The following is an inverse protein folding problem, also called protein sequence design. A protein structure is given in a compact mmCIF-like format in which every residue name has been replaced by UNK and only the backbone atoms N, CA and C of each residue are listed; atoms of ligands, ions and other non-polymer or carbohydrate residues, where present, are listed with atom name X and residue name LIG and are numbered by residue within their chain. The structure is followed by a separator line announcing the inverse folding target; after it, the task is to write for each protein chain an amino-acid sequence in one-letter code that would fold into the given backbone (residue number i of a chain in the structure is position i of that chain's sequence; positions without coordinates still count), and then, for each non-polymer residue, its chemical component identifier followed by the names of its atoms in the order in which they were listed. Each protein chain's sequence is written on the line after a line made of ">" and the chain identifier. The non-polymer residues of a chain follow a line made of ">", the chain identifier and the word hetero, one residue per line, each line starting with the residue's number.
data_IF_893010933255
#
_entry.id   IF_893010933255
#
_cell.length_a   1.000
_cell.length_b   1.000
_cell.length_c   1.000
_cell.angle_alpha   90.00
_cell.angle_beta   90.00
_cell.angle_gamma   90.00
#
_symmetry.space_group_name_H-M   'P 1'
#
loop_
_entity.id
_entity.type
_entity.pdbx_description
1 polymer ?
#
# COMPACT_ATOMS: atom_id res chain seq x y z
N UNK A 1 14.25 14.40 -0.50
CA UNK A 1 12.51 14.67 -0.64
C UNK A 1 12.21 15.58 0.08
N UNK A 2 11.18 16.36 0.61
CA UNK A 2 10.39 17.23 1.11
C UNK A 2 9.31 16.47 2.44
N UNK A 3 9.44 16.18 3.35
CA UNK A 3 8.51 16.03 4.85
C UNK A 3 7.74 17.25 4.83
N UNK A 4 6.53 17.35 5.55
CA UNK A 4 5.56 18.22 5.73
C UNK A 4 4.57 18.37 6.57
N UNK A 5 3.94 19.23 7.39
CA UNK A 5 2.76 18.34 7.85
C UNK A 5 1.67 20.23 8.06
N UNK A 6 0.73 19.66 7.33
CA UNK A 6 -0.47 20.69 6.78
C UNK A 6 -1.28 20.69 8.34
N UNK A 7 -1.36 21.82 8.62
CA UNK A 7 -2.93 21.62 9.83
C UNK A 7 -3.73 22.29 9.20
N UNK A 8 -5.14 22.01 8.79
CA UNK A 8 -6.40 22.75 8.63
C UNK A 8 -6.76 22.88 9.76
N UNK A 9 -7.03 23.97 10.59
CA UNK A 9 -7.17 24.05 11.96
C UNK A 9 -8.80 23.93 11.76
N UNK A 10 -9.06 24.96 11.05
CA UNK A 10 -10.96 25.05 10.65
C UNK A 10 -11.35 23.33 10.32
N UNK A 11 -10.79 22.28 9.88
CA UNK A 11 -11.73 21.33 9.39
C UNK A 11 -10.78 20.13 10.35
N UNK A 12 -10.17 21.03 11.29
CA UNK A 12 -9.35 19.75 12.50
C UNK A 12 -8.65 19.13 11.79
N UNK A 13 -8.11 18.33 10.88
CA UNK A 13 -7.36 17.83 10.11
C UNK A 13 -5.74 18.12 9.60
N UNK A 14 -5.35 17.21 9.73
CA UNK A 14 -3.57 17.15 9.43
C UNK A 14 -3.31 16.32 8.14
N UNK A 15 -2.85 16.76 7.41
CA UNK A 15 -2.11 16.32 6.04
C UNK A 15 -0.82 16.19 6.69
N UNK A 16 -0.13 15.20 6.71
CA UNK A 16 1.21 14.63 7.04
C UNK A 16 1.99 14.10 5.69
N UNK A 17 2.48 14.60 4.49
CA UNK A 17 2.90 14.17 3.66
C UNK A 17 4.63 14.18 3.05
N UNK A 18 5.03 13.68 1.77
CA UNK A 18 6.35 13.62 1.37
C UNK A 18 6.36 14.00 0.14
N UNK A 19 6.86 14.96 -0.37
CA UNK A 19 7.00 15.39 -1.75
C UNK A 19 8.51 15.17 -2.33
N UNK A 20 8.80 14.27 -3.13
CA UNK A 20 9.88 13.92 -3.84
C UNK A 20 9.91 14.68 -4.81
N UNK A 21 10.45 15.49 -5.22
CA UNK A 21 11.39 16.50 -6.19
C UNK A 21 12.65 16.34 -6.97
N UNK A 22 12.99 16.07 -8.19
CA UNK A 22 14.44 15.73 -8.39
C UNK A 22 14.64 17.25 -9.29
N UNK A 23 15.88 17.75 -9.29
CA UNK A 23 15.73 18.81 -10.21
C UNK A 23 15.55 17.99 -11.55
N UNK A 24 14.67 18.79 -12.50
CA UNK A 24 14.23 19.26 -13.51
C UNK A 24 13.67 17.57 -13.78
N UNK A 25 13.25 16.89 -13.11
CA UNK A 25 12.51 15.70 -12.67
C UNK A 25 11.11 16.17 -12.18
N UNK A 26 10.21 15.17 -12.57
CA UNK A 26 9.27 15.25 -11.85
C UNK A 26 8.21 14.73 -10.23
N UNK A 27 7.90 16.10 -9.75
CA UNK A 27 7.27 15.61 -8.39
C UNK A 27 6.43 14.60 -8.11
N UNK A 28 6.92 13.91 -6.75
CA UNK A 28 5.40 12.81 -6.67
C UNK A 28 4.87 13.07 -5.15
N UNK A 29 4.03 13.66 -4.71
CA UNK A 29 3.81 13.51 -3.32
C UNK A 29 2.66 11.95 -2.99
N UNK A 30 3.14 11.61 -1.66
CA UNK A 30 2.77 10.90 -0.56
C UNK A 30 2.25 11.44 0.38
N UNK A 31 0.63 11.65 0.58
CA UNK A 31 -0.01 11.95 1.55
C UNK A 31 -0.90 11.04 2.41
N UNK A 32 -0.98 11.60 3.82
CA UNK A 32 -1.59 10.78 4.52
C UNK A 32 -2.37 11.33 5.45
N UNK A 33 -3.67 11.90 5.01
CA UNK A 33 -4.97 13.03 5.50
C UNK A 33 -6.02 11.97 6.70
N UNK A 34 -5.85 12.63 8.05
CA UNK A 34 -6.58 12.28 9.21
C UNK A 34 -7.09 13.38 10.37
N UNK A 35 -7.58 13.19 11.04
CA UNK A 35 -8.25 14.01 12.74
C UNK A 35 -6.86 14.22 12.94
N UNK A 36 -6.53 15.38 13.54
CA UNK A 36 -5.73 15.86 14.65
C UNK A 36 -6.20 15.19 15.91
N UNK A 37 -7.80 15.49 16.32
CA UNK A 37 -8.50 14.97 17.25
C UNK A 37 -10.23 14.80 17.11
N UNK A 38 -10.58 13.49 17.00
CA UNK A 38 -11.96 14.01 16.70
C UNK A 38 -12.81 14.44 17.57
N UNK A 39 -13.49 15.34 17.52
CA UNK A 39 -14.87 15.55 18.13
C UNK A 39 -16.07 14.49 18.64
N UNK A 40 -15.97 14.23 19.57
CA UNK A 40 -17.17 13.13 20.16
C UNK A 40 -18.81 13.42 19.33
N UNK A 41 -18.93 14.57 19.14
CA UNK A 41 -20.05 14.73 18.73
C UNK A 41 -20.26 15.01 17.04
N UNK A 42 -19.46 14.94 16.17
CA UNK A 42 -18.58 15.04 14.82
C UNK A 42 -19.40 13.50 14.05
N UNK A 43 -20.58 13.95 13.26
CA UNK A 43 -21.27 12.41 12.25
C UNK A 43 -20.07 12.12 11.42
N UNK A 44 -20.59 10.76 11.18
CA UNK A 44 -19.68 10.47 10.04
C UNK A 44 -19.59 10.95 8.62
N UNK A 45 -21.11 11.65 8.81
CA UNK A 45 -20.87 12.50 7.11
C UNK A 45 -20.04 13.94 7.11
N UNK A 46 -20.35 14.53 8.44
CA UNK A 46 -19.31 15.46 8.85
C UNK A 46 -17.87 15.45 8.89
N UNK A 47 -17.42 14.13 9.45
CA UNK A 47 -16.29 13.85 8.82
C UNK A 47 -15.79 13.65 7.65
N UNK A 48 -16.70 12.69 6.99
CA UNK A 48 -16.25 12.53 5.57
C UNK A 48 -15.99 13.70 4.69
N UNK A 49 -17.03 14.94 4.91
CA UNK A 49 -17.35 16.45 4.19
C UNK A 49 -16.18 17.12 4.49
N UNK A 50 -15.75 17.18 5.94
CA UNK A 50 -14.08 17.41 6.16
C UNK A 50 -12.72 16.91 5.82
N UNK A 51 -13.14 16.17 5.63
CA UNK A 51 -11.82 15.10 5.14
C UNK A 51 -11.89 16.00 3.04
N UNK A 52 -12.93 15.56 2.85
CA UNK A 52 -12.67 15.92 1.31
C UNK A 52 -12.71 17.69 1.11
N UNK A 53 -13.06 18.19 2.21
CA UNK A 53 -12.40 19.69 1.95
C UNK A 53 -10.75 19.87 2.10
N UNK A 54 -10.40 19.12 3.35
CA UNK A 54 -8.61 18.83 3.24
C UNK A 54 -8.34 18.48 2.21
N UNK A 55 -9.06 17.47 1.16
CA UNK A 55 -8.03 16.83 -0.16
C UNK A 55 -7.85 18.41 -1.20
N UNK A 56 -9.41 19.32 -1.06
CA UNK A 56 -9.21 20.17 -2.26
C UNK A 56 -8.50 21.32 -1.87
N UNK A 57 -8.25 21.48 -0.35
CA UNK A 57 -7.30 22.78 0.40
C UNK A 57 -5.59 21.69 0.07
N UNK A 58 -5.50 20.63 0.43
CA UNK A 58 -4.16 20.57 0.13
C UNK A 58 -3.53 20.52 -1.42
N UNK A 59 -4.71 20.26 -2.66
CA UNK A 59 -4.18 20.51 -3.67
C UNK A 59 -4.15 22.17 -4.37
N UNK A 60 -4.97 22.75 -3.33
CA UNK A 60 -4.80 24.34 -3.60
C UNK A 60 -3.34 24.81 -3.38
N UNK A 61 -2.53 24.25 -2.22
CA UNK A 61 -1.40 24.72 -2.13
C UNK A 61 -0.30 25.04 -2.95
N UNK A 62 0.59 25.78 -3.10
CA UNK A 62 1.00 26.65 -4.19
C UNK A 62 2.04 25.55 -4.87
N UNK A 63 2.93 24.61 -3.63
CA UNK A 63 3.80 23.70 -4.20
C UNK A 63 3.60 22.77 -4.60
N UNK A 64 1.95 22.24 -5.11
CA UNK A 64 1.50 21.07 -5.60
C UNK A 64 0.31 21.38 -7.13
N UNK A 65 0.96 22.72 -7.00
CA UNK A 65 -0.11 23.60 -8.10
C UNK A 65 0.07 22.58 -9.80
N UNK A 66 0.53 21.90 -9.99
CA UNK A 66 1.36 21.05 -10.94
C UNK A 66 1.24 19.73 -10.68
N UNK A 67 0.66 19.15 -9.49
CA UNK A 67 0.66 17.91 -9.69
C UNK A 67 -0.75 17.12 -9.21
N UNK A 68 -0.93 16.43 -10.12
CA UNK A 68 -2.53 15.69 -10.15
C UNK A 68 -2.51 14.48 -9.54
N UNK A 69 -3.51 14.22 -8.37
CA UNK A 69 -4.26 13.37 -7.53
C UNK A 69 -4.43 11.67 -8.54
N UNK A 70 -3.64 11.10 -8.48
CA UNK A 70 -4.18 9.54 -9.51
C UNK A 70 -4.49 8.51 -8.65
N UNK A 71 -4.38 8.14 -7.43
CA UNK A 71 -4.36 6.88 -6.15
C UNK A 71 -5.11 8.03 -5.15
N UNK A 72 -5.90 7.28 -4.74
CA UNK A 72 -6.49 7.54 -3.05
C UNK A 72 -7.16 5.59 -2.49
N UNK A 73 -6.96 5.86 -1.19
CA UNK A 73 -6.71 4.66 -0.26
C UNK A 73 -7.64 4.83 0.99
N UNK A 74 -9.19 4.83 0.87
CA UNK A 74 -10.03 4.96 1.78
C UNK A 74 -9.98 4.00 2.92
N UNK A 75 -9.46 4.21 4.73
CA UNK A 75 -9.36 3.37 5.44
C UNK A 75 -10.91 4.05 5.71
N UNK A 76 -11.78 3.11 6.74
CA UNK A 76 -13.08 3.50 7.08
C UNK A 76 -13.03 2.34 7.98
N UNK A 77 -14.22 2.99 8.95
CA UNK A 77 -14.02 2.58 10.33
C UNK A 77 -15.64 1.29 9.99
N UNK A 78 -15.94 1.46 9.19
CA UNK A 78 -17.67 0.53 9.01
C UNK A 78 -18.20 1.01 7.20
N UNK A 79 -17.52 -0.05 6.73
CA UNK A 79 -17.64 0.13 5.24
C UNK A 79 -18.94 0.18 4.32
N UNK A 80 -19.93 -0.85 5.43
CA UNK A 80 -21.20 -0.83 4.80
C UNK A 80 -22.33 0.25 4.79
N UNK A 81 -21.96 1.13 6.50
CA UNK A 81 -22.44 1.80 6.58
C UNK A 81 -21.85 3.53 5.76
N UNK A 82 -20.69 3.48 5.53
CA UNK A 82 -19.77 4.94 5.25
C UNK A 82 -19.45 4.75 3.55
N UNK A 83 -19.87 3.43 3.04
CA UNK A 83 -19.25 3.92 1.68
C UNK A 83 -20.17 4.52 0.78
N UNK A 84 -21.35 4.84 1.09
CA UNK A 84 -22.23 5.46 0.49
C UNK A 84 -21.79 7.13 0.41
N UNK A 85 -21.03 7.79 1.43
CA UNK A 85 -20.80 9.09 1.58
C UNK A 85 -19.45 9.35 1.08
N UNK A 86 -18.79 8.12 0.30
CA UNK A 86 -17.73 8.70 -0.69
C UNK A 86 -18.51 9.06 -2.08
N UNK A 87 -17.56 9.54 -3.04
CA UNK A 87 -18.13 9.50 -3.82
C UNK A 87 -16.87 9.44 -5.03
N UNK A 88 -16.78 8.54 -5.81
CA UNK A 88 -15.35 8.09 -7.01
C UNK A 88 -15.51 8.96 -8.19
N UNK A 89 -14.28 9.39 -7.97
CA UNK A 89 -14.03 10.51 -9.21
C UNK A 89 -13.44 9.92 -10.47
N UNK A 90 -13.86 10.18 -11.11
CA UNK A 90 -13.53 9.07 -12.58
C UNK A 90 -12.14 8.74 -12.92
N UNK A 91 -11.71 9.86 -13.23
CA UNK A 91 -9.96 9.89 -12.85
C UNK A 91 -9.05 9.71 -11.99
N UNK A 92 -9.60 9.18 -10.94
CA UNK A 92 -8.35 8.71 -9.89
C UNK A 92 -8.53 7.19 -9.22
N UNK A 93 -7.26 6.33 -9.29
CA UNK A 93 -7.36 5.38 -8.57
C UNK A 93 -8.24 5.11 -7.42
N UNK A 94 -9.23 4.38 -7.26
CA UNK A 94 -10.12 4.73 -6.01
C UNK A 94 -9.99 3.29 -5.27
N UNK A 95 -9.43 3.36 -4.33
CA UNK A 95 -9.58 2.19 -3.27
C UNK A 95 -10.25 2.26 -1.70
N UNK A 96 -11.48 1.63 -0.96
CA UNK A 96 -11.66 1.77 -0.03
C UNK A 96 -12.22 0.18 0.40
N UNK A 97 -11.66 0.25 2.14
CA UNK A 97 -11.44 -0.72 2.75
C UNK A 97 -11.82 -0.59 4.44
N UNK A 98 -12.63 -1.44 4.81
CA UNK A 98 -12.65 -1.34 6.66
C UNK A 98 -11.68 -1.75 7.16
N UNK A 99 -10.41 -0.77 7.21
CA UNK A 99 -9.73 -0.58 8.32
C UNK A 99 -9.61 0.42 9.42
N UNK A 100 -10.36 0.31 10.85
CA UNK A 100 -10.30 1.41 11.31
C UNK A 100 -9.21 2.50 11.46
N UNK A 101 -9.27 3.61 11.61
CA UNK A 101 -8.41 4.29 11.80
C UNK A 101 -8.33 4.25 13.15
N UNK A 102 -6.79 4.28 14.03
CA UNK A 102 -6.50 3.90 15.44
C UNK A 102 -6.87 5.15 16.03
N UNK A 103 -7.27 6.64 15.52
CA UNK A 103 -6.98 8.26 16.31
C UNK A 103 -8.07 8.65 16.76
N UNK A 104 -9.39 7.26 16.51
CA UNK A 104 -10.57 7.55 17.02
C UNK A 104 -11.66 8.49 15.52
N UNK A 105 -10.77 8.23 14.64
CA UNK A 105 -11.71 8.83 13.57
C UNK A 105 -12.53 7.52 12.71
N UNK A 106 -13.40 7.73 12.01
CA UNK A 106 -14.24 7.14 10.93
C UNK A 106 -13.44 6.95 9.40
N UNK A 107 -12.66 7.91 9.20
CA UNK A 107 -11.87 7.84 8.19
C UNK A 107 -10.56 8.44 8.28
N UNK A 108 -9.82 7.77 7.53
CA UNK A 108 -8.22 8.17 7.01
C UNK A 108 -8.19 8.19 5.64
N UNK A 109 -7.02 9.15 4.74
CA UNK A 109 -6.88 8.74 3.36
C UNK A 109 -5.28 8.57 3.28
N UNK A 110 -5.01 7.92 2.52
CA UNK A 110 -3.67 7.79 1.73
C UNK A 110 -3.86 8.43 0.45
N UNK A 111 -2.78 9.58 -0.28
CA UNK A 111 -3.50 10.05 -1.24
C UNK A 111 -1.88 9.76 -2.12
N UNK A 112 -1.92 9.20 -3.01
CA UNK A 112 -1.21 9.75 -4.09
C UNK A 112 -0.93 10.00 -5.54
N UNK A 113 -0.17 11.47 -5.80
CA UNK A 113 -0.40 12.26 -6.92
C UNK A 113 1.33 12.54 -7.71
N UNK A 114 1.34 12.68 -8.61
CA UNK A 114 2.51 13.11 -9.90
C UNK A 114 2.30 13.85 -10.89
N UNK A 115 3.15 14.73 -10.83
CA UNK A 115 3.19 16.01 -11.54
C UNK A 115 3.22 15.70 -13.36
N UNK A 116 2.53 16.59 -13.92
CA UNK A 116 3.03 16.36 -15.43
C UNK A 116 2.67 15.09 -16.23
N UNK A 117 1.44 14.50 -16.22
CA UNK A 117 0.96 13.35 -16.48
C UNK A 117 0.37 13.93 -17.88
N UNK A 118 0.86 12.68 -18.55
CA UNK A 118 0.72 13.24 -20.17
C UNK A 118 -0.60 12.40 -20.53
N UNK A 119 -1.50 11.72 -20.36
CA UNK A 119 -2.80 10.76 -20.38
C UNK A 119 -3.70 10.16 -19.02
N UNK A 120 -4.56 10.25 -19.29
CA UNK A 120 -5.26 9.11 -17.88
C UNK A 120 -6.40 8.26 -19.01
N UNK A 121 -6.29 6.97 -18.69
CA UNK A 121 -7.50 6.42 -19.67
C UNK A 121 -8.03 5.23 -18.20
N UNK A 122 -9.31 5.81 -18.31
CA UNK A 122 -9.69 5.17 -16.81
C UNK A 122 -10.67 4.19 -17.59
N UNK A 123 -11.63 3.04 -16.83
CA UNK A 123 -12.40 1.92 -16.73
C UNK A 123 -12.87 1.93 -15.35
N UNK A 124 -14.04 0.82 -14.96
CA UNK A 124 -14.63 0.98 -13.71
C UNK A 124 -13.93 0.29 -12.71
N UNK A 125 -12.73 0.07 -12.99
CA UNK A 125 -12.01 -0.65 -11.91
C UNK A 125 -10.22 -0.59 -12.44
N UNK A 126 -10.35 0.57 -13.29
CA UNK A 126 -8.84 0.51 -13.51
C UNK A 126 -8.25 2.04 -14.06
N UNK A 127 -7.02 2.25 -13.59
CA UNK A 127 -6.74 3.45 -14.10
C UNK A 127 -5.44 3.58 -14.68
N UNK A 128 -4.83 3.79 -16.00
CA UNK A 128 -3.75 3.97 -16.47
C UNK A 128 -3.61 5.17 -17.03
N UNK A 129 -2.32 5.58 -16.54
CA UNK A 129 -1.72 7.16 -16.28
C UNK A 129 0.03 6.50 -17.26
N UNK A 130 -0.16 7.48 -18.22
CA UNK A 130 0.74 7.44 -19.12
C UNK A 130 2.19 8.64 -18.60
N UNK A 131 3.34 8.40 -18.95
CA UNK A 131 4.45 9.15 -18.52
C UNK A 131 5.44 8.55 -18.95
N UNK A 132 6.15 9.44 -19.97
CA UNK A 132 7.16 9.08 -20.56
C UNK A 132 7.07 8.14 -21.56
N UNK A 133 7.97 6.88 -21.39
CA UNK A 133 8.04 5.90 -22.11
C UNK A 133 7.00 4.72 -21.14
N UNK A 134 6.50 4.79 -19.92
CA UNK A 134 5.94 3.73 -19.03
C UNK A 134 4.74 3.91 -18.63
N UNK A 135 3.98 3.30 -18.51
CA UNK A 135 2.59 3.80 -18.08
C UNK A 135 2.17 2.91 -16.76
N UNK A 136 1.50 3.05 -15.98
CA UNK A 136 1.60 2.92 -14.68
C UNK A 136 -0.26 2.71 -14.55
N UNK A 137 -0.50 1.14 -13.59
CA UNK A 137 -1.85 0.46 -14.17
C UNK A 137 -2.28 0.45 -12.50
N UNK A 138 -3.18 1.09 -11.90
CA UNK A 138 -3.77 0.76 -10.76
C UNK A 138 -4.90 -0.48 -10.99
N UNK A 139 -5.20 -1.02 -10.87
CA UNK A 139 -6.79 -1.94 -10.75
C UNK A 139 -6.74 -1.96 -9.08
N UNK A 140 -7.74 -1.07 -9.15
CA UNK A 140 -8.64 -1.10 -7.40
C UNK A 140 -10.39 -1.76 -7.37
N UNK A 141 -10.30 -2.51 -6.11
CA UNK A 141 -11.77 -3.38 -5.86
C UNK A 141 -12.29 -4.01 -6.54
N UNK A 142 -10.94 -5.25 -7.18
CA UNK A 142 -11.06 -6.32 -7.56
C UNK A 142 -11.90 -7.14 -6.54
N UNK A 143 -12.90 -7.88 -6.78
CA UNK A 143 -13.57 -8.86 -6.30
C UNK A 143 -14.49 -9.44 -6.80
N UNK A 144 -14.93 -11.02 -5.73
CA UNK A 144 -15.78 -11.81 -6.77
C UNK A 144 -16.94 -11.82 -5.48
N UNK A 145 -17.95 -12.15 -5.51
CA UNK A 145 -19.40 -12.16 -4.65
C UNK A 145 -19.74 -14.29 -4.44
N UNK A 146 -19.22 -14.80 -5.37
CA UNK A 146 -19.52 -16.11 -5.29
C UNK A 146 -18.35 -16.89 -4.79
N UNK A 147 -18.50 -18.23 -3.96
CA UNK A 147 -17.82 -19.14 -4.00
C UNK A 147 -16.85 -18.89 -2.76
N UNK A 148 -16.41 -19.82 -2.01
CA UNK A 148 -15.22 -19.54 -1.03
C UNK A 148 -14.42 -18.68 -0.94
N UNK A 149 -12.64 -18.83 -0.31
CA UNK A 149 -12.41 -17.87 -0.49
C UNK A 149 -11.09 -18.40 -1.32
N UNK A 150 -10.48 -19.63 -1.39
CA UNK A 150 -10.12 -20.10 -2.66
C UNK A 150 -10.75 -19.72 -3.78
N UNK A 151 -11.97 -19.85 -4.26
CA UNK A 151 -12.86 -19.65 -5.35
C UNK A 151 -13.00 -18.19 -5.88
N UNK A 152 -13.02 -17.28 -4.81
CA UNK A 152 -13.09 -15.40 -4.66
C UNK A 152 -11.68 -15.45 -5.35
N UNK A 153 -10.90 -15.85 -4.43
CA UNK A 153 -9.18 -15.27 -4.75
C UNK A 153 -8.89 -16.02 -6.39
N UNK A 154 -9.18 -17.00 -7.10
CA UNK A 154 -9.05 -17.53 -8.12
C UNK A 154 -9.76 -16.57 -9.36
N UNK A 155 -10.76 -16.60 -8.80
CA UNK A 155 -11.97 -15.26 -10.12
C UNK A 155 -10.90 -13.93 -9.76
N UNK A 156 -10.69 -13.13 -8.79
CA UNK A 156 -10.23 -12.30 -8.81
C UNK A 156 -8.58 -11.75 -9.24
N UNK A 157 -7.92 -13.14 -9.15
CA UNK A 157 -6.54 -12.69 -10.12
C UNK A 157 -7.32 -13.29 -11.73
N UNK A 158 -7.66 -14.63 -11.62
CA UNK A 158 -8.12 -14.38 -12.85
C UNK A 158 -8.95 -13.11 -14.24
N UNK A 159 -9.68 -12.26 -13.28
CA UNK A 159 -10.12 -11.35 -14.12
C UNK A 159 -9.01 -10.35 -13.89
N UNK A 160 -7.49 -10.41 -13.26
CA UNK A 160 -7.26 -8.99 -13.26
C UNK A 160 -5.82 -9.60 -14.33
N UNK A 161 -5.57 -10.61 -14.42
CA UNK A 161 -4.73 -11.28 -15.79
C UNK A 161 -5.03 -11.34 -17.21
N UNK A 162 -6.53 -11.58 -16.74
CA UNK A 162 -7.20 -10.69 -18.25
C UNK A 162 -7.46 -9.13 -18.32
N UNK A 163 -7.30 -8.62 -17.66
CA UNK A 163 -7.15 -6.99 -17.57
C UNK A 163 -5.95 -6.75 -17.88
N UNK A 164 -4.80 -7.26 -17.40
CA UNK A 164 -3.33 -7.09 -17.91
C UNK A 164 -3.28 -7.58 -19.27
N UNK A 165 -3.42 -8.64 -19.47
CA UNK A 165 -3.72 -8.89 -21.06
C UNK A 165 -3.82 -7.98 -22.06
N UNK A 166 -5.48 -7.14 -21.77
CA UNK A 166 -5.51 -6.13 -22.63
C UNK A 166 -5.11 -4.83 -23.02
N UNK A 167 -3.65 -4.78 -21.79
CA UNK A 167 -2.85 -3.53 -21.63
C UNK A 167 -1.37 -4.18 -22.28
N UNK A 168 -1.52 -5.49 -23.02
CA UNK A 168 -0.37 -6.18 -23.56
C UNK A 168 0.77 -6.46 -22.57
N UNK A 169 -0.05 -6.66 -20.96
CA UNK A 169 0.88 -6.89 -19.83
C UNK A 169 0.64 -8.45 -19.15
N UNK A 170 1.77 -8.85 -18.76
CA UNK A 170 1.65 -10.01 -17.62
C UNK A 170 1.72 -9.94 -16.24
N UNK A 171 1.23 -10.99 -15.41
CA UNK A 171 1.28 -11.04 -14.16
C UNK A 171 2.73 -11.26 -14.18
N UNK A 172 3.66 -11.78 -14.30
CA UNK A 172 5.24 -12.23 -14.60
C UNK A 172 6.28 -10.89 -14.31
N UNK A 173 5.66 -10.38 -15.82
CA UNK A 173 6.76 -8.90 -16.06
C UNK A 173 6.04 -7.85 -15.63
N UNK A 174 4.95 -7.14 -15.31
CA UNK A 174 4.58 -6.31 -15.24
C UNK A 174 3.90 -6.01 -13.22
N UNK A 175 3.26 -6.64 -13.27
CA UNK A 175 3.43 -6.98 -11.97
C UNK A 175 3.73 -6.02 -10.94
N UNK A 176 4.07 -5.06 -10.25
CA UNK A 176 4.74 -4.84 -9.41
C UNK A 176 4.07 -5.07 -7.30
N UNK A 177 3.08 -4.69 -7.43
CA UNK A 177 2.41 -4.71 -6.39
C UNK A 177 0.91 -5.43 -6.23
N UNK A 178 0.60 -5.73 -5.50
CA UNK A 178 -0.74 -6.33 -4.96
C UNK A 178 -0.97 -6.09 -3.47
N UNK A 179 -2.20 -5.67 -2.94
CA UNK A 179 -2.87 -5.94 -1.76
C UNK A 179 -4.35 -6.56 -1.36
N UNK A 180 -3.98 -8.11 -0.64
CA UNK A 180 -5.12 -8.50 -0.54
C UNK A 180 -5.51 -8.66 0.99
N UNK A 181 -6.94 -8.05 1.03
CA UNK A 181 -8.16 -7.17 2.15
C UNK A 181 -8.28 -8.90 1.98
N UNK A 182 -8.67 -8.81 3.35
CA UNK A 182 -9.42 -10.49 3.83
C UNK A 182 -10.12 -10.15 4.92
N UNK A 183 -11.17 -10.32 4.81
CA UNK A 183 -12.18 -10.64 5.44
C UNK A 183 -11.86 -11.92 6.11
N UNK A 184 -12.13 -11.69 7.70
CA UNK A 184 -12.01 -13.00 8.58
C UNK A 184 -10.91 -13.34 8.28
N UNK A 185 -9.48 -13.08 8.52
CA UNK A 185 -8.41 -13.36 7.62
C UNK A 185 -7.86 -14.85 8.97
N UNK A 186 -7.85 -14.97 9.89
CA UNK A 186 -7.23 -16.17 10.87
C UNK A 186 -7.86 -17.62 10.07
N UNK A 187 -9.40 -17.06 10.17
CA UNK A 187 -9.77 -18.40 9.10
C UNK A 187 -9.86 -18.45 7.83
N UNK A 188 -9.09 -17.76 7.25
CA UNK A 188 -9.76 -17.37 5.53
C UNK A 188 -8.16 -17.65 4.61
N UNK A 189 -7.36 -17.08 5.81
CA UNK A 189 -6.02 -16.90 4.95
C UNK A 189 -5.48 -18.06 4.17
N UNK A 190 -5.87 -19.42 4.55
CA UNK A 190 -4.89 -20.66 3.95
C UNK A 190 -5.51 -20.70 2.89
N UNK A 191 -6.73 -20.74 2.32
CA UNK A 191 -7.51 -20.83 0.93
C UNK A 191 -6.99 -19.90 -0.05
N UNK A 192 -7.03 -18.39 0.26
CA UNK A 192 -6.51 -17.56 0.11
C UNK A 192 -4.88 -18.05 -1.23
N UNK A 193 -3.96 -18.10 0.07
CA UNK A 193 -2.72 -18.44 -0.05
C UNK A 193 -2.18 -19.80 -0.99
N UNK A 194 -3.35 -20.92 -0.90
CA UNK A 194 -3.20 -22.31 -1.89
C UNK A 194 -4.08 -21.83 -3.32
N UNK A 195 -4.85 -20.92 -3.36
CA UNK A 195 -5.35 -20.34 -4.62
C UNK A 195 -4.23 -18.98 -5.46
N UNK A 196 -3.58 -18.34 -4.16
CA UNK A 196 -2.73 -17.85 -5.09
C UNK A 196 -1.33 -18.12 -5.28
N UNK A 197 -0.87 -19.35 -4.64
CA UNK A 197 0.21 -19.90 -5.14
C UNK A 197 -0.05 -20.95 -6.64
N UNK A 198 -1.44 -21.23 -7.02
CA UNK A 198 -1.90 -22.59 -7.75
C UNK A 198 -1.50 -21.09 -9.14
N UNK A 199 -1.96 -20.36 -9.19
CA UNK A 199 -1.87 -19.25 -9.77
C UNK A 199 -0.57 -18.30 -10.27
N UNK A 200 0.18 -18.48 -9.23
CA UNK A 200 1.57 -18.08 -9.47
C UNK A 200 1.97 -18.43 -10.24
N UNK A 201 2.36 -20.08 -9.98
CA UNK A 201 2.67 -21.34 -10.71
C UNK A 201 2.67 -21.58 -11.73
N UNK A 202 1.18 -21.09 -12.58
CA UNK A 202 0.62 -21.29 -14.05
C UNK A 202 1.06 -19.88 -14.70
N UNK A 203 1.64 -19.24 -13.76
CA UNK A 203 2.00 -17.55 -13.96
C UNK A 203 3.76 -17.42 -14.38
N UNK A 204 4.37 -18.57 -14.21
CA UNK A 204 5.59 -18.93 -14.43
C UNK A 204 6.71 -18.02 -12.98
N UNK A 205 5.39 -17.51 -12.27
CA UNK A 205 6.10 -17.24 -10.71
C UNK A 205 6.15 -17.87 -9.54
N UNK A 206 7.48 -18.32 -9.51
CA UNK A 206 8.37 -19.74 -9.18
C UNK A 206 9.35 -19.33 -8.59
N UNK A 207 9.82 -20.26 -6.88
CA UNK A 207 11.05 -19.87 -6.35
C UNK A 207 12.31 -19.50 -7.47
N UNK A 208 12.39 -20.18 -8.59
CA UNK A 208 13.39 -20.03 -9.80
C UNK A 208 13.34 -18.81 -10.68
N UNK A 209 12.16 -18.21 -10.76
CA UNK A 209 12.08 -16.84 -11.01
C UNK A 209 11.70 -15.90 -10.54
N UNK A 210 10.52 -15.07 -9.65
CA UNK A 210 10.15 -14.32 -8.42
C UNK A 210 9.02 -14.50 -8.62
N UNK A 211 8.49 -13.81 -7.32
CA UNK A 211 7.41 -13.52 -7.04
C UNK A 211 6.80 -12.07 -7.28
N UNK A 212 5.66 -11.82 -6.53
CA UNK A 212 5.25 -10.20 -6.37
C UNK A 212 5.24 -9.56 -5.38
N UNK A 213 5.81 -8.42 -4.86
CA UNK A 213 5.91 -7.89 -3.67
C UNK A 213 3.63 -7.86 -3.05
N UNK A 214 3.46 -8.38 -1.97
CA UNK A 214 2.23 -8.35 -2.06
C UNK A 214 2.13 -8.32 -0.10
N UNK A 215 1.29 -7.89 0.27
CA UNK A 215 0.46 -7.30 1.43
C UNK A 215 -0.87 -8.35 1.56
N UNK A 216 -1.09 -9.05 2.60
CA UNK A 216 -2.06 -9.71 2.71
C UNK A 216 -2.52 -9.76 4.61
N UNK A 217 -3.37 -9.06 4.03
CA UNK A 217 -3.86 -7.98 5.75
C UNK A 217 -5.63 -8.43 6.06
N UNK A 218 -5.92 -8.43 7.19
CA UNK A 218 -7.41 -8.25 6.96
C UNK A 218 -8.29 -6.84 6.98
N UNK A 219 -9.45 -7.17 6.28
CA UNK A 219 -9.79 -5.94 5.48
C UNK A 219 -11.29 -6.22 5.15
N UNK A 220 -12.23 -5.48 5.21
CA UNK A 220 -13.78 -5.79 4.50
C UNK A 220 -13.97 -4.81 3.28
N UNK A 221 -15.05 -5.53 2.71
CA UNK A 221 -15.64 -4.64 1.70
C UNK A 221 -17.40 -4.19 1.84
N UNK A 222 -17.58 -3.69 1.16
CA UNK A 222 -19.16 -3.06 1.40
C UNK A 222 -19.91 -4.14 1.52
N UNK A 223 -19.73 -5.57 0.21
CA UNK A 223 -20.63 -6.30 0.47
C UNK A 223 -19.97 -7.63 1.33
N UNK A 224 -20.75 -8.28 1.86
CA UNK A 224 -20.58 -9.06 3.32
C UNK A 224 -19.93 -10.34 3.01
N UNK A 225 -20.49 -10.84 1.95
CA UNK A 225 -19.76 -12.11 1.08
C UNK A 225 -18.43 -12.00 0.02
N UNK A 226 -17.92 -10.59 0.23
CA UNK A 226 -16.87 -10.74 -0.34
C UNK A 226 -15.36 -10.95 0.89
N UNK A 227 -15.07 -12.19 0.54
CA UNK A 227 -13.97 -12.55 1.48
C UNK A 227 -12.59 -11.83 0.56
N UNK A 228 -12.19 -12.34 -0.44
CA UNK A 228 -11.30 -11.24 -0.75
C UNK A 228 -11.58 -9.92 -1.77
N UNK A 229 -11.16 -9.17 -1.06
CA UNK A 229 -10.82 -7.90 -2.32
C UNK A 229 -9.01 -7.48 -2.70
N UNK A 230 -8.96 -6.99 -4.07
CA UNK A 230 -7.66 -7.02 -3.93
C UNK A 230 -7.42 -5.41 -4.59
N UNK A 231 -6.27 -4.44 -4.83
CA UNK A 231 -5.97 -4.15 -5.33
C UNK A 231 -4.39 -4.46 -5.72
N UNK A 232 -4.43 -3.91 -7.13
CA UNK A 232 -2.79 -4.46 -7.79
C UNK A 232 -2.42 -3.01 -8.52
N UNK A 233 -0.86 -3.02 -8.77
CA UNK A 233 0.01 -2.06 -9.87
C UNK A 233 0.87 -2.83 -10.02
N UNK A 234 0.42 -2.38 -11.07
CA UNK A 234 1.66 -2.38 -12.51
C UNK A 234 2.36 -1.63 -13.33
N UNK A 235 3.40 -1.62 -14.34
CA UNK A 235 4.00 -0.70 -14.91
C UNK A 235 4.10 -1.61 -16.51
N UNK A 236 3.81 -1.08 -17.36
CA UNK A 236 4.62 -0.95 -18.56
C UNK A 236 5.46 -0.27 -19.49
N UNK A 237 6.07 -0.67 -20.29
CA UNK A 237 7.12 -0.07 -20.90
C UNK A 237 8.78 -0.21 -19.99
N UNK A 238 8.54 -1.38 -18.77
CA UNK A 238 9.57 -1.50 -18.05
C UNK A 238 10.32 -2.88 -18.27
N UNK A 239 11.84 -2.68 -18.65
CA UNK A 239 12.43 -3.86 -18.94
C UNK A 239 12.47 -4.98 -17.51
N UNK A 240 13.19 -6.13 -17.75
CA UNK A 240 13.67 -6.60 -16.61
C UNK A 240 14.35 -6.09 -15.67
N UNK A 241 15.56 -5.70 -16.35
CA UNK A 241 17.09 -5.12 -15.56
C UNK A 241 16.41 -4.11 -14.92
N UNK A 242 15.10 -3.19 -14.98
CA UNK A 242 14.80 -2.21 -13.99
C UNK A 242 14.38 -2.82 -12.37
N UNK A 243 13.98 -4.38 -12.42
CA UNK A 243 13.56 -4.51 -11.14
C UNK A 243 14.29 -5.66 -10.74
N UNK A 244 14.44 -5.47 -9.33
CA UNK A 244 14.93 -6.29 -8.44
C UNK A 244 14.22 -6.46 -7.42
N UNK A 245 14.18 -8.23 -6.94
CA UNK A 245 13.37 -8.69 -5.92
C UNK A 245 14.39 -8.74 -4.68
N UNK A 246 13.62 -8.15 -3.38
CA UNK A 246 14.56 -8.17 -2.28
C UNK A 246 14.38 -9.06 -1.38
N UNK A 247 15.27 -9.90 -1.02
CA UNK A 247 15.32 -10.73 0.15
C UNK A 247 15.46 -10.53 1.52
N UNK A 248 15.74 -9.52 1.49
CA UNK A 248 16.14 -9.50 3.65
C UNK A 248 17.18 -10.76 4.29
N UNK A 249 17.71 -11.53 3.52
CA UNK A 249 18.57 -12.56 4.46
C UNK A 249 19.00 -12.64 5.50
N UNK A 250 19.29 -11.27 5.40
CA UNK A 250 20.34 -11.35 7.16
C UNK A 250 19.33 -11.74 8.23
N UNK A 251 17.85 -11.43 7.89
CA UNK A 251 17.08 -11.04 8.88
C UNK A 251 15.28 -11.53 8.36
N UNK A 252 15.51 -12.23 7.27
CA UNK A 252 14.19 -12.78 6.84
C UNK A 252 14.93 -13.96 6.04
N UNK A 253 13.78 -14.92 5.84
CA UNK A 253 13.80 -16.49 5.25
C UNK A 253 12.92 -15.80 3.33
N UNK A 254 13.10 -16.84 2.60
CA UNK A 254 12.61 -16.78 1.81
C UNK A 254 10.99 -17.32 1.80
N UNK A 255 9.46 -16.55 1.16
CA UNK A 255 8.51 -17.18 1.65
C UNK A 255 8.13 -18.25 1.45
N UNK A 256 8.71 -18.96 0.48
CA UNK A 256 8.04 -20.21 -0.02
C UNK A 256 8.62 -21.33 0.58
N UNK A 257 9.85 -21.01 1.53
CA UNK A 257 10.29 -22.17 2.95
C UNK A 257 8.73 -22.08 3.91
N UNK A 258 7.67 -21.31 3.66
CA UNK A 258 7.14 -21.51 4.76
C UNK A 258 5.57 -21.37 4.05
N UNK A 259 5.55 -21.63 2.96
CA UNK A 259 4.28 -22.22 1.92
C UNK A 259 3.57 -21.09 1.14
N UNK A 260 4.11 -19.73 1.59
CA UNK A 260 3.77 -18.30 1.04
C UNK A 260 4.35 -18.19 -0.01
N UNK A 261 4.08 -17.72 -1.12
CA UNK A 261 4.06 -16.89 -2.23
C UNK A 261 4.48 -15.22 -2.71
N UNK A 262 5.62 -14.95 -2.19
CA UNK A 262 5.08 -13.42 -2.40
C UNK A 262 6.75 -12.79 -2.35
N UNK A 263 7.17 -11.77 -3.20
CA UNK A 263 8.17 -11.30 -2.61
C UNK A 263 8.72 -10.50 -1.13
N UNK A 264 9.70 -9.90 -0.52
CA UNK A 264 10.13 -9.50 0.66
C UNK A 264 9.31 -8.14 0.15
N UNK A 265 10.29 -7.44 -0.99
CA UNK A 265 10.08 -6.20 -1.61
C UNK A 265 10.34 -6.55 -3.00
N UNK A 266 9.78 -4.90 -3.57
CA UNK A 266 10.29 -5.08 -4.90
C UNK A 266 10.99 -3.81 -5.62
N UNK A 267 11.92 -3.53 -5.99
CA UNK A 267 12.94 -2.29 -6.46
C UNK A 267 12.19 -1.91 -7.94
N UNK A 268 11.67 -0.84 -8.33
CA UNK A 268 11.56 -0.76 -9.31
C UNK A 268 12.63 0.96 -9.89
N UNK A 269 13.87 0.39 -11.10
CA UNK A 269 14.62 1.63 -10.81
C UNK A 269 14.53 2.42 -12.60
N UNK A 270 14.16 3.82 -12.53
CA UNK A 270 14.11 4.59 -13.48
C UNK A 270 15.43 5.52 -13.48
N UNK A 271 15.45 6.23 -14.92
CA UNK A 271 16.95 7.47 -14.76
C UNK A 271 17.35 8.12 -13.84
N UNK A 272 15.92 8.62 -13.16
CA UNK A 272 16.30 9.44 -12.34
C UNK A 272 16.04 9.31 -10.75
N UNK A 273 15.09 7.84 -10.71
CA UNK A 273 14.80 7.74 -9.33
C UNK A 273 14.88 6.31 -9.36
N UNK A 274 14.35 5.42 -8.26
CA UNK A 274 13.79 4.16 -7.43
C UNK A 274 12.74 4.24 -6.92
N UNK A 275 11.83 3.41 -7.07
CA UNK A 275 10.98 3.17 -6.19
C UNK A 275 11.27 1.87 -5.45
N UNK A 276 11.02 1.57 -4.17
CA UNK A 276 10.91 0.48 -3.60
C UNK A 276 9.93 0.36 -2.86
N UNK A 277 8.86 -0.90 -3.47
CA UNK A 277 7.73 -1.51 -2.43
C UNK A 277 8.00 -2.33 -1.70
N UNK A 278 7.84 -2.38 -0.11
CA UNK A 278 7.86 -2.98 1.05
C UNK A 278 6.56 -3.79 0.84
N UNK A 279 6.56 -5.31 1.06
CA UNK A 279 5.78 -6.16 1.65
C UNK A 279 5.33 -6.11 2.81
N UNK A 280 3.71 -6.40 3.03
CA UNK A 280 3.67 -6.66 4.70
C UNK A 280 4.79 -7.47 5.30
N UNK A 281 5.46 -6.57 6.24
CA UNK A 281 6.58 -7.16 7.16
C UNK A 281 6.37 -7.52 8.60
N UNK A 282 6.30 -8.53 9.01
CA UNK A 282 5.89 -9.30 10.39
C UNK A 282 7.14 -9.31 11.36
N UNK A 283 6.77 -9.42 12.62
CA UNK A 283 8.59 -9.43 13.45
C UNK A 283 8.71 -11.09 13.50
N UNK A 284 9.60 -11.54 12.33
CA UNK A 284 9.92 -12.43 12.46
C UNK A 284 12.02 -12.94 12.42
N UNK A 285 12.53 -13.83 12.15
CA UNK A 285 13.86 -13.72 12.01
C UNK A 285 13.94 -14.74 10.75
N UNK A 286 14.98 -14.71 10.39
CA UNK A 286 15.59 -15.47 9.06
C UNK A 286 15.67 -17.18 9.28
N UNK A 287 14.82 -17.61 10.18
CA UNK A 287 14.43 -18.97 10.13
C UNK A 287 12.92 -18.77 10.03
N UNK A 288 12.39 -17.80 9.84
CA UNK A 288 10.59 -17.75 9.69
C UNK A 288 9.98 -17.65 10.96
N UNK A 289 10.79 -17.57 11.99
CA UNK A 289 10.23 -18.10 13.32
C UNK A 289 9.73 -16.81 13.53
N UNK A 290 9.06 -16.65 14.69
CA UNK A 290 8.19 -14.95 15.31
C UNK A 290 8.95 -14.90 16.44
N UNK A 291 9.30 -13.26 16.10
CA UNK A 291 10.45 -13.11 17.64
C UNK A 291 9.57 -11.88 18.40
N UNK A 292 9.37 -11.79 19.59
CA UNK A 292 9.34 -11.77 20.47
C UNK A 292 7.69 -11.41 20.60
N UNK A 293 6.98 -13.12 21.03
CA UNK A 293 5.71 -12.94 20.87
C UNK A 293 4.84 -12.29 21.80
N UNK A 294 3.50 -11.80 22.12
CA UNK A 294 3.10 -11.53 23.19
C UNK A 294 3.50 -9.75 23.62
N UNK A 295 4.65 -9.27 22.65
CA UNK A 295 5.32 -8.13 23.14
C UNK A 295 5.41 -7.04 22.15
N UNK A 296 4.65 -6.23 22.16
CA UNK A 296 4.15 -5.44 20.61
C UNK A 296 5.18 -4.69 20.87
N UNK A 297 5.87 -3.77 21.56
CA UNK A 297 6.94 -2.91 21.50
C UNK A 297 8.24 -3.51 20.72
N UNK A 298 8.42 -4.91 21.31
CA UNK A 298 9.04 -5.43 20.53
C UNK A 298 9.46 -5.92 19.12
N UNK A 299 7.97 -6.26 18.92
CA UNK A 299 7.84 -6.67 17.73
C UNK A 299 7.70 -5.53 16.57
N UNK A 300 7.49 -4.53 17.12
CA UNK A 300 7.65 -2.85 16.37
C UNK A 300 8.74 -2.65 15.81
N UNK A 301 9.58 -2.84 17.27
CA UNK A 301 11.14 -2.39 17.26
C UNK A 301 11.73 -3.51 15.68
N UNK A 302 11.62 -4.94 16.09
CA UNK A 302 11.75 -5.84 14.90
C UNK A 302 11.45 -6.00 13.46
N UNK A 303 10.24 -5.22 13.17
CA UNK A 303 9.84 -5.14 12.16
C UNK A 303 10.08 -3.62 11.59
N UNK A 304 10.62 -2.44 12.27
CA UNK A 304 11.93 -1.67 11.53
C UNK A 304 12.99 -1.98 11.27
N UNK A 305 13.49 -3.07 12.32
CA UNK A 305 14.65 -3.97 11.85
C UNK A 305 14.92 -4.26 10.77
N UNK A 306 13.60 -4.97 10.01
CA UNK A 306 13.67 -6.34 8.90
C UNK A 306 12.89 -5.06 7.81
N UNK A 307 12.47 -4.33 7.86
CA UNK A 307 12.11 -3.34 7.04
C UNK A 307 13.52 -2.41 6.90
N UNK A 308 14.70 -2.12 7.75
CA UNK A 308 15.41 -1.21 7.25
C UNK A 308 16.55 -1.78 6.74
N UNK A 309 16.47 -3.51 6.76
CA UNK A 309 17.59 -4.21 5.91
C UNK A 309 16.87 -4.40 4.75
N UNK A 310 15.61 -4.56 4.54
CA UNK A 310 15.11 -4.21 2.98
C UNK A 310 15.55 -3.29 2.09
N UNK A 311 15.37 -2.00 2.99
CA UNK A 311 15.86 -0.87 2.30
C UNK A 311 17.20 -0.44 2.22
N UNK A 312 18.13 -0.70 2.69
CA UNK A 312 19.78 -1.11 2.77
C UNK A 312 19.99 -1.54 1.43
N UNK A 313 19.57 -3.28 1.68
CA UNK A 313 19.67 -4.04 0.21
C UNK A 313 18.98 -3.57 -0.90
N UNK A 314 18.09 -2.67 -1.08
CA UNK A 314 17.70 -1.39 -2.32
C UNK A 314 18.36 -0.11 -2.27
N UNK A 315 19.53 -0.21 -1.66
CA UNK A 315 20.29 0.99 -1.54
C UNK A 315 19.63 2.14 -0.84
N UNK A 316 18.67 2.07 -0.03
CA UNK A 316 17.73 3.27 0.65
C UNK A 316 17.93 3.27 1.69
N UNK A 317 17.56 3.87 2.63
CA UNK A 317 17.46 4.21 4.10
C UNK A 317 16.05 4.44 4.96
N UNK A 318 15.69 4.86 5.98
CA UNK A 318 14.52 4.67 6.55
C UNK A 318 14.35 6.36 5.73
N UNK A 319 15.41 7.26 6.03
CA UNK A 319 14.84 8.47 5.17
C UNK A 319 14.51 8.63 4.03
N UNK A 320 14.20 7.53 3.48
CA UNK A 320 13.55 7.73 1.60
C UNK A 320 12.14 7.25 1.55
N UNK A 321 11.91 7.00 2.99
CA UNK A 321 10.58 6.35 2.56
C UNK A 321 9.45 7.34 2.65
N UNK A 322 8.59 7.19 1.58
CA UNK A 322 7.77 8.62 1.43
C UNK A 322 6.05 8.09 2.48
N UNK A 323 5.54 6.92 2.57
CA UNK A 323 4.66 6.36 3.43
C UNK A 323 5.05 5.49 3.84
N UNK A 324 4.21 4.58 5.52
CA UNK A 324 4.14 3.93 5.99
C UNK A 324 2.90 3.45 6.28
N UNK A 325 2.53 2.05 6.15
CA UNK A 325 0.84 1.90 6.37
C UNK A 325 1.58 0.61 7.64
N UNK A 326 0.33 0.70 9.29
CA UNK A 326 1.03 0.17 10.08
C UNK A 326 -0.63 -0.58 10.69
N UNK A 327 -0.63 -1.85 10.56
CA UNK A 327 -1.50 -2.73 10.78
C UNK A 327 -1.33 -3.38 12.19
N UNK A 328 -2.83 -3.31 13.52
CA UNK A 328 -2.57 -3.35 14.20
C UNK A 328 -3.30 -4.38 14.89
N UNK A 329 -3.36 -5.29 15.37
CA UNK A 329 -4.19 -6.86 15.86
C UNK A 329 -5.34 -6.15 16.91
N UNK A 330 -4.75 -5.62 17.78
CA UNK A 330 -5.16 -5.38 19.08
C UNK A 330 -5.14 -3.80 18.82
N UNK A 331 -6.99 -3.35 19.17
CA UNK A 331 -6.72 -1.95 18.94
C UNK A 331 -5.93 -1.50 20.24
N UNK A 332 -5.70 -2.34 21.57
CA UNK A 332 -5.48 -1.36 22.76
C UNK A 332 -3.74 -1.48 23.14
N UNK A 333 -2.93 -1.73 21.73
CA UNK A 333 -1.49 -1.79 21.31
C UNK A 333 -1.53 -0.19 20.80
N UNK A 334 -2.11 0.29 19.76
CA UNK A 334 -2.20 1.17 19.10
C UNK A 334 -1.45 2.36 19.57
N UNK A 335 -1.48 2.95 20.96
CA UNK A 335 -1.03 4.04 22.12
C UNK A 335 0.24 3.89 21.76
N UNK A 336 1.09 3.00 22.50
CA UNK A 336 2.24 2.07 22.29
C UNK A 336 2.78 2.40 21.23
N UNK A 337 2.30 1.87 20.37
CA UNK A 337 3.23 1.57 18.71
C UNK A 337 3.21 3.22 18.30
N UNK A 338 2.03 3.75 18.50
CA UNK A 338 2.16 5.44 18.01
C UNK A 338 3.25 6.22 18.25
N UNK A 339 3.46 6.07 19.98
CA UNK A 339 4.03 6.72 20.45
C UNK A 339 5.72 6.81 20.28
N UNK A 340 5.99 5.07 19.80
CA UNK A 340 7.32 4.72 20.04
C UNK A 340 7.58 5.36 18.26
N UNK A 341 6.41 4.97 17.42
CA UNK A 341 6.84 5.15 15.86
C UNK A 341 7.05 6.92 15.67
N UNK A 342 6.54 7.38 16.16
CA UNK A 342 6.34 8.89 15.95
C UNK A 342 7.69 9.95 17.13
N UNK A 343 7.95 8.81 17.65
CA UNK A 343 9.42 9.42 18.20
C UNK A 343 11.02 8.84 17.01
N UNK A 344 10.78 7.38 16.93
CA UNK A 344 11.89 7.06 15.49
C UNK A 344 11.65 7.61 14.50
N UNK A 345 10.23 8.61 14.07
CA UNK A 345 10.51 8.30 12.52
C UNK A 345 9.38 9.94 12.37
N UNK A 346 9.78 10.76 13.22
CA UNK A 346 8.95 12.32 13.44
C UNK A 346 8.08 12.70 12.38
N UNK A 347 9.08 12.53 10.89
CA UNK A 347 8.53 13.35 9.30
C UNK A 347 7.98 12.65 8.63
N UNK A 348 7.76 10.76 8.56
CA UNK A 348 7.40 9.69 7.96
C UNK A 348 5.82 9.92 7.85
N UNK A 349 4.99 10.28 6.84
CA UNK A 349 3.47 9.81 6.58
C UNK A 349 3.42 9.16 6.55
N UNK A 350 2.28 8.56 7.91
CA UNK A 350 1.76 7.77 8.20
C UNK A 350 0.83 7.30 8.85
N UNK A 351 0.19 6.09 8.75
CA UNK A 351 -1.17 5.65 9.33
C UNK A 351 -1.56 4.46 10.07
N UNK A 352 -1.98 4.80 11.19
CA UNK A 352 -2.16 3.14 12.05
C UNK A 352 -3.91 2.99 12.30
N UNK A 353 -3.86 1.73 11.68
CA UNK A 353 -5.02 0.86 11.66
C UNK A 353 -5.51 0.19 12.02
N UNK A 354 -6.55 -0.17 12.16
CA UNK A 354 -6.78 -2.10 13.18
C UNK A 354 -7.13 -2.74 12.22
N UNK A 355 -6.26 -3.77 11.81
CA UNK A 355 -6.08 -4.82 10.90
C UNK A 355 -5.16 -6.17 11.24
N UNK A 356 -6.03 -7.35 11.92
CA UNK A 356 -5.43 -8.34 12.42
C UNK A 356 -4.65 -8.83 11.01
N UNK A 357 -3.40 -9.23 11.52
CA UNK A 357 -2.28 -9.71 10.70
C UNK A 357 -2.48 -11.42 10.40
N UNK A 358 -2.22 -11.95 8.95
CA UNK A 358 -2.35 -13.12 8.85
C UNK A 358 -1.96 -14.68 9.69
N UNK A 359 -1.26 -14.15 10.56
CA UNK A 359 -1.10 -15.59 11.40
C UNK A 359 -1.49 -14.89 13.41
N UNK A 360 -1.67 -15.80 14.13
CA UNK A 360 -1.74 -15.75 15.11
C UNK A 360 -0.55 -15.25 16.12
N UNK A 361 -0.06 -14.26 16.96
CA UNK A 361 1.26 -13.91 17.73
C UNK A 361 1.62 -12.98 17.02
N UNK A 362 1.37 -12.71 15.18
CA UNK A 362 1.76 -11.37 14.51
C UNK A 362 1.02 -10.21 15.12
N UNK A 363 1.45 -9.10 16.08
CA UNK A 363 0.23 -7.97 16.52
C UNK A 363 0.66 -7.30 15.91
N UNK A 364 1.71 -7.16 14.91
CA UNK A 364 1.90 -5.50 13.93
C UNK A 364 2.44 -6.62 12.98
N UNK A 365 2.11 -5.41 11.64
CA UNK A 365 2.92 -5.46 10.23
C UNK A 365 2.67 -4.14 9.67
N UNK A 366 3.69 -3.86 9.05
CA UNK A 366 3.99 -2.89 8.65
C UNK A 366 4.29 -2.87 6.95
N UNK A 367 4.14 -2.37 5.97
CA UNK A 367 4.32 -2.06 4.84
C UNK A 367 4.71 -0.34 4.44
N UNK A 368 5.48 -0.34 3.35
CA UNK A 368 6.15 1.41 2.92
C UNK A 368 6.53 1.54 1.43
N UNK A 369 6.33 2.19 1.24
CA UNK A 369 7.06 2.44 -0.52
C UNK A 369 8.11 3.83 0.08
N UNK A 370 9.24 3.32 -0.09
CA UNK A 370 10.45 4.23 -0.52
C UNK A 370 10.96 5.03 -1.54
N UNK A 371 11.44 6.63 -1.84
CA UNK A 371 11.80 6.81 -3.05
C UNK A 371 13.25 7.60 -2.87
N UNK A 372 14.46 7.43 -3.51
CA UNK A 372 15.40 7.58 -3.59
C UNK A 372 15.88 8.07 -5.01
N UNK A 373 16.71 9.05 -5.03
CA UNK A 373 16.97 10.19 -6.57
C UNK A 373 18.91 9.32 -6.86
N UNK A 374 18.57 8.66 -7.90
CA UNK A 374 19.69 8.18 -8.28
C UNK A 374 19.92 8.65 -10.11
N UNK A 375 20.89 8.26 -10.48
CA UNK A 375 21.40 8.74 -12.54
C UNK A 375 21.60 7.17 -12.78
N UNK A 376 20.76 6.60 -13.35
CA UNK A 376 20.93 5.67 -14.36
C UNK A 376 20.98 5.89 -15.58
N UNK A 377 21.55 6.30 -16.95
CA UNK A 377 21.78 6.57 -18.48
C UNK A 377 21.27 5.65 -18.66
N UNK A 378 21.02 4.24 -18.40
CA UNK A 378 20.36 3.34 -19.09
C UNK A 378 18.58 2.94 -19.52
N UNK A 379 18.76 3.56 -18.11
CA UNK A 379 17.32 3.68 -18.31
C UNK A 379 16.44 5.66 -19.13
N UNK A 380 15.15 5.50 -18.99
CA UNK A 380 14.58 6.56 -19.27
C UNK A 380 13.96 7.12 -17.81
N UNK A 381 13.72 8.37 -17.96
CA UNK A 381 13.61 8.98 -16.20
C UNK A 381 11.97 8.83 -16.12
N UNK A 382 11.89 8.54 -14.97
CA UNK A 382 10.20 8.30 -14.37
C UNK A 382 9.19 9.68 -15.39
#
# INVERSE_FOLDING_TARGET
>A
MTYGILNFKYLNTKVSYNLFKENGGVAELHAILEFNNVHPKLSAAEQFDKIKQSIVQLFLQPFLENISLVFQRWFVSDIVNLSELIQQSCNVAFSIVQQPPLNGSKVAIWLYGIENIQSIQASDSAISIKRSVYSHHYHTQLFSTKGNAFQQTTSVFNSYIKSLSQLQCSLEVNCIRTWLFINNIDSQYADIVDARNKIFESENLTPQTHYISSTGIEGKYKYPQVITLMDAFAISGINQDQIVYLKGQSHLNPTHEYGVAFERGTVVQFGDRRHVYISGTASIDNNGKIVHPFDIELQTIRVLENINVLLTEANCDMEDIAQLIIYIRDIADSKCVEEYLRTQLPNIPMIIVSAPVCRPRWLIEMECIAIKSIEDSRFEKF
#
